data_IF_497435291778
#
_entry.id   IF_497435291778
#
_cell.length_a   1.000
_cell.length_b   1.000
_cell.length_c   1.000
_cell.angle_alpha   90.00
_cell.angle_beta   90.00
_cell.angle_gamma   90.00
#
_symmetry.space_group_name_H-M   'P 1'
#
loop_
_entity.id
_entity.type
_entity.pdbx_description
1 polymer ?
#
# COMPACT_ATOMS: atom_id res chain seq x y z
N UNK A 1 -2.94 -12.94 -12.78
CA UNK A 1 -2.79 -14.45 -11.88
C UNK A 1 -2.69 -15.44 -12.36
N UNK A 2 -4.18 -15.71 -12.52
CA UNK A 2 -5.01 -17.07 -13.45
C UNK A 2 -5.51 -16.71 -14.73
N UNK A 3 -5.93 -17.48 -15.46
CA UNK A 3 -7.10 -17.36 -16.63
C UNK A 3 -7.71 -19.00 -16.57
N UNK A 4 -8.89 -18.83 -16.54
CA UNK A 4 -9.93 -20.02 -16.86
C UNK A 4 -10.61 -19.83 -18.29
N UNK A 5 -10.86 -21.04 -19.01
CA UNK A 5 -11.90 -21.28 -20.15
C UNK A 5 -12.86 -22.25 -19.76
N UNK A 6 -13.98 -21.96 -19.53
CA UNK A 6 -15.26 -23.14 -19.08
C UNK A 6 -15.56 -23.60 -20.44
N UNK A 7 -15.58 -25.29 -20.53
CA UNK A 7 -15.36 -25.59 -21.44
C UNK A 7 -16.90 -26.25 -21.20
N UNK A 8 -17.62 -26.90 -20.39
CA UNK A 8 -18.27 -27.82 -19.85
C UNK A 8 -19.07 -27.15 -18.29
N UNK A 9 -20.43 -26.89 -18.51
CA UNK A 9 -21.46 -26.23 -17.60
C UNK A 9 -21.27 -26.75 -16.00
N UNK A 10 -20.43 -28.17 -15.98
CA UNK A 10 -20.59 -28.93 -15.03
C UNK A 10 -19.14 -28.54 -14.20
N UNK A 11 -17.83 -27.67 -15.07
CA UNK A 11 -17.28 -27.37 -14.30
C UNK A 11 -16.93 -25.54 -13.30
N UNK A 12 -18.24 -25.02 -13.87
CA UNK A 12 -18.70 -24.07 -13.70
C UNK A 12 -18.53 -23.91 -11.90
N UNK A 13 -19.48 -24.55 -11.39
CA UNK A 13 -18.94 -24.37 -9.91
C UNK A 13 -17.59 -24.24 -9.15
N UNK A 14 -16.86 -25.27 -9.56
CA UNK A 14 -15.55 -25.40 -9.25
C UNK A 14 -14.40 -24.27 -9.68
N UNK A 15 -14.65 -24.19 -10.79
CA UNK A 15 -13.76 -22.64 -11.78
C UNK A 15 -13.63 -21.57 -10.60
N UNK A 16 -15.30 -21.00 -10.51
CA UNK A 16 -15.74 -20.41 -9.47
C UNK A 16 -14.86 -20.14 -8.11
N UNK A 17 -15.33 -21.40 -7.72
CA UNK A 17 -14.44 -21.73 -6.22
C UNK A 17 -12.75 -21.15 -6.05
N UNK A 18 -12.30 -22.30 -6.97
CA UNK A 18 -10.88 -21.91 -7.38
C UNK A 18 -10.22 -20.47 -7.67
N UNK A 19 -10.93 -19.54 -8.86
CA UNK A 19 -10.98 -18.50 -8.94
C UNK A 19 -11.04 -17.39 -8.20
N UNK A 20 -11.92 -17.33 -7.01
CA UNK A 20 -12.24 -16.62 -5.69
C UNK A 20 -10.97 -16.88 -5.08
N UNK A 21 -10.63 -18.36 -4.26
CA UNK A 21 -9.75 -19.10 -3.46
C UNK A 21 -7.97 -18.01 -4.16
N UNK A 22 -7.98 -18.49 -5.69
CA UNK A 22 -6.31 -17.72 -6.32
C UNK A 22 -6.66 -16.59 -5.82
N UNK A 23 -7.61 -15.74 -6.69
CA UNK A 23 -7.92 -13.78 -6.48
C UNK A 23 -7.58 -13.55 -4.41
N UNK A 24 -8.22 -14.18 -4.16
CA UNK A 24 -7.76 -13.52 -2.11
C UNK A 24 -6.60 -14.50 -1.86
N UNK A 25 -5.95 -15.46 -1.61
CA UNK A 25 -5.06 -16.52 -1.14
C UNK A 25 -3.38 -15.46 -1.44
N UNK A 26 -2.52 -15.95 -0.76
CA UNK A 26 -1.30 -15.48 -1.25
C UNK A 26 -0.92 -14.14 -1.11
N UNK A 27 -0.62 -13.64 -2.09
CA UNK A 27 -0.22 -12.67 -3.20
C UNK A 27 -1.81 -11.71 -3.89
N UNK A 28 -2.50 -11.05 -3.58
CA UNK A 28 -3.75 -11.10 -4.32
C UNK A 28 -3.33 -10.69 -5.53
N UNK A 29 -4.23 -10.68 -6.88
CA UNK A 29 -4.24 -10.66 -7.93
C UNK A 29 -5.43 -11.18 -9.02
N UNK A 30 -5.69 -10.36 -10.25
CA UNK A 30 -6.80 -11.03 -11.04
C UNK A 30 -7.03 -12.04 -11.57
N UNK A 31 -7.95 -12.64 -11.43
CA UNK A 31 -8.50 -13.85 -12.03
C UNK A 31 -9.82 -14.19 -13.39
N UNK A 32 -8.93 -13.87 -14.55
CA UNK A 32 -9.76 -13.95 -15.49
C UNK A 32 -10.96 -15.56 -16.19
N UNK A 33 -11.98 -15.19 -15.90
CA UNK A 33 -13.00 -16.71 -16.42
C UNK A 33 -13.84 -16.17 -17.48
N UNK A 34 -13.51 -16.77 -18.82
CA UNK A 34 -14.18 -16.72 -20.21
C UNK A 34 -15.37 -18.06 -19.77
N UNK A 35 -16.56 -17.58 -20.38
CA UNK A 35 -17.76 -18.43 -20.44
C UNK A 35 -18.29 -18.36 -21.72
N UNK A 36 -18.31 -19.82 -22.80
CA UNK A 36 -18.77 -19.69 -23.71
C UNK A 36 -20.48 -19.23 -23.63
N UNK A 37 -21.13 -18.84 -24.60
CA UNK A 37 -22.15 -18.38 -24.57
C UNK A 37 -23.21 -19.71 -24.41
N UNK A 38 -22.95 -20.88 -24.92
CA UNK A 38 -23.50 -21.94 -25.24
C UNK A 38 -23.22 -22.89 -23.83
N UNK A 39 -22.26 -22.39 -22.35
CA UNK A 39 -22.55 -23.18 -21.58
C UNK A 39 -23.19 -22.08 -20.56
N UNK A 40 -22.58 -20.99 -21.11
CA UNK A 40 -23.71 -19.75 -20.20
C UNK A 40 -25.29 -20.53 -19.98
N UNK A 41 -25.77 -20.71 -21.19
CA UNK A 41 -27.36 -21.53 -21.31
C UNK A 41 -27.76 -22.39 -21.26
N UNK A 42 -26.89 -23.72 -21.04
CA UNK A 42 -26.97 -24.62 -20.94
C UNK A 42 -27.82 -24.76 -19.59
N UNK A 43 -28.53 -25.81 -19.42
CA UNK A 43 -28.79 -26.45 -17.90
C UNK A 43 -28.36 -27.75 -17.45
N UNK A 44 -28.15 -27.21 -16.04
CA UNK A 44 -27.19 -28.61 -15.88
C UNK A 44 -28.20 -28.76 -13.89
N UNK A 45 -27.59 -29.69 -13.17
CA UNK A 45 -28.26 -29.93 -11.88
C UNK A 45 -26.97 -29.96 -10.88
N UNK A 46 -26.91 -28.88 -10.08
CA UNK A 46 -26.01 -29.72 -9.01
C UNK A 46 -26.00 -30.07 -7.80
N UNK A 47 -24.94 -31.25 -7.59
CA UNK A 47 -25.56 -31.92 -6.74
C UNK A 47 -25.27 -31.39 -5.10
N UNK A 48 -24.35 -30.38 -4.55
CA UNK A 48 -24.29 -29.16 -3.40
C UNK A 48 -24.31 -28.16 -4.10
N UNK A 49 -24.95 -27.36 -2.81
CA UNK A 49 -24.84 -25.82 -3.10
C UNK A 49 -23.28 -25.68 -3.02
N UNK A 50 -23.01 -24.36 -3.49
CA UNK A 50 -21.12 -24.54 -3.39
C UNK A 50 -21.16 -23.23 -1.98
N UNK A 51 -20.17 -23.42 -1.60
CA UNK A 51 -19.34 -23.41 -0.40
C UNK A 51 -18.37 -21.89 -1.09
N UNK A 52 -18.85 -20.83 0.13
CA UNK A 52 -17.82 -19.75 0.20
C UNK A 52 -16.27 -19.90 -0.09
N UNK A 53 -15.67 -19.48 -1.27
CA UNK A 53 -14.18 -19.95 -1.28
C UNK A 53 -13.66 -19.49 -0.05
N UNK A 54 -13.03 -20.12 0.73
CA UNK A 54 -12.12 -19.18 1.41
C UNK A 54 -10.52 -19.27 0.80
N UNK A 55 -9.45 -18.13 2.08
CA UNK A 55 -8.19 -18.10 1.05
C UNK A 55 -7.68 -19.67 1.93
N UNK A 56 -6.59 -20.17 1.31
CA UNK A 56 -5.74 -20.81 1.40
C UNK A 56 -4.72 -20.09 2.35
N UNK A 57 -4.52 -20.90 3.12
CA UNK A 57 -3.30 -20.84 4.74
C UNK A 57 -2.08 -20.30 3.84
N UNK A 58 -1.66 -19.39 4.70
CA UNK A 58 -0.49 -19.05 4.66
C UNK A 58 0.65 -19.45 5.01
N UNK A 59 1.77 -19.71 4.38
CA UNK A 59 2.68 -20.38 4.60
C UNK A 59 3.26 -20.88 5.28
N UNK A 60 3.80 -21.57 6.52
CA UNK A 60 4.46 -21.69 7.39
C UNK A 60 5.92 -20.96 7.63
N UNK A 61 6.08 -20.68 8.87
CA UNK A 61 7.70 -19.45 8.97
C UNK A 61 8.56 -20.17 10.34
N UNK A 62 10.01 -20.75 10.34
CA UNK A 62 10.20 -20.58 11.56
C UNK A 62 10.15 -19.63 12.88
N UNK A 63 10.76 -20.30 13.89
CA UNK A 63 10.59 -19.69 15.16
C UNK A 63 11.79 -19.13 15.14
N UNK A 64 13.04 -19.73 14.78
CA UNK A 64 14.79 -19.14 14.31
C UNK A 64 14.66 -17.93 13.43
N UNK A 65 13.61 -17.96 12.40
CA UNK A 65 13.86 -16.82 11.88
C UNK A 65 13.16 -15.53 12.34
N UNK A 66 12.42 -15.59 13.50
CA UNK A 66 11.94 -14.39 14.65
C UNK A 66 12.18 -14.24 15.48
N UNK A 67 13.17 -15.47 15.99
CA UNK A 67 14.01 -14.95 17.12
C UNK A 67 15.39 -14.08 16.65
N UNK A 68 15.75 -14.41 15.22
CA UNK A 68 16.79 -13.72 14.57
C UNK A 68 16.87 -12.39 14.07
N UNK A 69 15.56 -12.18 13.57
CA UNK A 69 14.64 -10.85 12.84
C UNK A 69 14.31 -9.97 14.70
N UNK A 70 14.20 -10.45 15.88
CA UNK A 70 13.85 -9.87 16.76
C UNK A 70 15.34 -9.42 17.46
N UNK A 71 16.65 -10.54 17.09
CA UNK A 71 17.80 -9.97 17.83
C UNK A 71 18.41 -8.84 17.14
N UNK A 72 18.33 -8.87 15.78
CA UNK A 72 18.65 -7.87 14.38
C UNK A 72 17.95 -6.60 15.26
N UNK A 73 16.77 -6.49 15.80
CA UNK A 73 15.99 -5.47 16.03
C UNK A 73 16.68 -4.77 16.98
N UNK A 74 16.71 -5.47 18.21
CA UNK A 74 17.18 -4.88 19.45
C UNK A 74 18.57 -5.06 19.61
N UNK A 75 19.23 -5.32 18.57
CA UNK A 75 21.02 -4.75 18.15
C UNK A 75 20.90 -3.59 17.57
N UNK A 76 20.49 -3.17 16.96
CA UNK A 76 20.50 -2.45 15.68
C UNK A 76 20.71 -1.25 16.54
N UNK A 77 20.98 0.25 15.72
CA UNK A 77 21.16 1.42 16.56
C UNK A 77 20.14 2.69 15.64
N UNK A 78 20.08 2.20 14.49
CA UNK A 78 19.43 3.11 13.48
C UNK A 78 18.59 2.21 12.55
N UNK A 79 17.42 1.72 12.94
CA UNK A 79 16.58 0.33 12.71
C UNK A 79 15.48 1.93 11.66
N UNK A 80 14.80 1.26 10.59
CA UNK A 80 13.86 2.15 9.59
C UNK A 80 13.23 0.66 9.59
N UNK A 81 11.77 1.08 9.79
CA UNK A 81 10.56 0.05 9.06
C UNK A 81 10.10 0.76 8.10
N UNK A 82 10.15 -0.45 6.98
CA UNK A 82 9.96 0.32 5.65
C UNK A 82 8.47 -0.66 4.89
N UNK A 83 7.38 0.09 4.96
CA UNK A 83 6.67 -0.74 4.42
C UNK A 83 5.66 -0.62 3.00
N UNK A 84 5.53 -1.64 2.94
CA UNK A 84 4.76 -1.81 1.76
C UNK A 84 3.42 -2.29 1.20
N UNK A 85 2.56 -2.18 0.69
CA UNK A 85 1.38 -2.30 0.27
C UNK A 85 0.69 -4.04 1.14
N UNK A 86 1.55 -4.79 0.96
CA UNK A 86 1.75 -5.99 1.95
C UNK A 86 0.76 -5.78 3.12
N UNK A 87 1.15 -4.56 3.79
CA UNK A 87 1.05 -4.64 5.24
C UNK A 87 -0.76 -4.03 5.33
N UNK A 88 -1.10 -3.92 4.55
CA UNK A 88 -2.55 -3.09 4.50
C UNK A 88 -3.53 -3.84 5.35
N UNK A 89 -3.80 -4.96 5.60
CA UNK A 89 -4.51 -5.69 6.79
C UNK A 89 -3.97 -5.63 8.17
N UNK A 90 -2.45 -5.02 8.54
CA UNK A 90 -1.96 -5.61 9.60
C UNK A 90 -1.93 -4.18 10.19
N UNK A 91 -2.94 -3.18 10.28
CA UNK A 91 -2.42 -1.89 10.97
C UNK A 91 -2.31 -1.70 12.35
N UNK A 92 -2.94 -2.35 12.91
CA UNK A 92 -2.63 -2.50 14.43
C UNK A 92 -1.28 -2.65 15.27
N UNK A 93 -1.05 -3.92 14.07
CA UNK A 93 0.45 -4.90 14.69
C UNK A 93 1.54 -4.03 14.07
N UNK A 94 1.32 -3.31 13.09
CA UNK A 94 2.44 -2.67 12.64
C UNK A 94 2.62 -1.39 13.11
N UNK A 95 1.66 -0.81 14.06
CA UNK A 95 1.50 0.86 14.53
C UNK A 95 2.30 0.28 16.10
N UNK A 96 2.01 -0.99 16.44
CA UNK A 96 2.11 -1.88 18.01
C UNK A 96 3.96 -1.75 18.31
N UNK A 97 4.37 -2.53 16.50
CA UNK A 97 5.70 -2.48 16.56
C UNK A 97 6.23 -0.97 16.45
N UNK A 98 5.84 -0.76 15.78
CA UNK A 98 6.52 0.85 15.69
C UNK A 98 6.47 1.62 16.94
N UNK A 99 5.50 1.79 17.54
CA UNK A 99 5.84 2.59 18.55
C UNK A 99 6.09 1.67 19.62
N UNK A 100 6.33 0.33 20.12
CA UNK A 100 7.21 -0.52 21.33
C UNK A 100 8.41 -0.19 21.26
N UNK A 101 9.15 -0.45 19.74
CA UNK A 101 10.14 -0.55 19.52
C UNK A 101 10.75 1.59 19.28
N UNK A 102 10.24 2.10 18.59
CA UNK A 102 9.79 3.49 18.38
C UNK A 102 10.77 4.08 17.29
N UNK A 103 10.44 3.38 15.85
CA UNK A 103 10.93 2.46 14.63
C UNK A 103 10.14 4.30 13.98
N UNK A 104 11.38 4.52 13.73
CA UNK A 104 10.91 5.64 12.51
C UNK A 104 11.03 5.21 11.13
N UNK A 105 9.73 5.28 10.80
CA UNK A 105 8.75 4.34 9.69
C UNK A 105 8.66 5.26 8.05
N UNK A 106 8.75 4.11 7.53
CA UNK A 106 8.40 5.02 6.16
C UNK A 106 7.66 4.16 5.44
N UNK A 107 6.78 4.70 4.25
CA UNK A 107 5.88 3.97 3.43
C UNK A 107 6.17 4.15 1.97
N UNK A 108 6.23 3.43 0.94
CA UNK A 108 5.93 3.21 0.22
C UNK A 108 4.55 3.83 -0.73
N UNK A 109 4.48 4.03 -2.08
CA UNK A 109 3.42 5.34 -2.37
C UNK A 109 2.10 4.09 -2.41
N UNK A 110 2.36 2.95 -1.88
CA UNK A 110 0.97 1.91 -1.77
C UNK A 110 0.99 1.50 -0.53
N UNK A 111 1.30 2.18 0.76
CA UNK A 111 1.18 2.04 1.66
C UNK A 111 0.89 3.20 2.54
N UNK A 112 1.05 4.55 1.93
CA UNK A 112 0.36 5.58 2.69
C UNK A 112 -1.21 5.38 3.55
N UNK A 113 -1.29 6.03 4.33
CA UNK A 113 -2.54 5.71 5.70
C UNK A 113 -1.95 4.52 6.45
N UNK A 114 -1.26 4.02 6.45
CA UNK A 114 -0.79 2.52 7.43
C UNK A 114 -0.07 3.51 8.64
N UNK A 115 0.56 4.29 9.00
CA UNK A 115 0.35 5.47 9.77
C UNK A 115 0.55 6.84 9.65
N UNK A 116 -0.18 7.21 10.35
CA UNK A 116 -0.61 8.90 10.29
C UNK A 116 0.01 9.59 9.72
N UNK A 117 0.10 10.33 9.01
CA UNK A 117 0.94 11.75 8.49
C UNK A 117 1.60 12.17 9.61
N UNK A 118 0.56 12.94 10.22
CA UNK A 118 1.11 13.63 11.66
C UNK A 118 1.47 12.80 12.95
N UNK A 119 1.43 11.26 12.70
CA UNK A 119 2.54 10.62 13.66
C UNK A 119 4.06 11.06 13.89
N UNK A 120 4.53 11.13 15.19
CA UNK A 120 5.91 11.68 15.23
C UNK A 120 6.77 10.47 14.57
N UNK A 121 5.91 8.88 14.83
CA UNK A 121 7.39 8.53 13.22
C UNK A 121 7.41 8.31 12.67
N UNK A 122 6.54 8.83 11.79
CA UNK A 122 5.90 9.19 10.48
C UNK A 122 7.27 9.29 9.69
N UNK A 123 7.98 8.91 8.66
CA UNK A 123 8.89 9.74 7.52
C UNK A 123 7.98 10.12 6.92
N UNK A 124 6.46 9.80 6.58
CA UNK A 124 5.99 10.13 5.12
C UNK A 124 6.54 9.04 4.03
N UNK A 125 6.74 9.20 2.88
CA UNK A 125 6.49 8.67 1.29
C UNK A 125 8.51 8.12 1.48
N UNK A 126 8.79 7.33 0.96
CA UNK A 126 10.31 7.23 0.18
C UNK A 126 10.29 6.93 -1.37
N UNK A 127 11.49 7.44 -1.60
CA UNK A 127 12.06 6.83 -3.19
C UNK A 127 11.63 8.37 -3.87
N UNK A 128 11.92 7.89 -5.18
CA UNK A 128 11.93 9.32 -6.52
C UNK A 128 11.25 10.40 -5.39
N UNK A 129 10.13 10.54 -5.49
CA UNK A 129 9.67 11.67 -5.45
C UNK A 129 8.87 11.26 -3.42
N UNK A 130 9.46 11.28 -3.02
CA UNK A 130 9.36 10.60 -1.48
C UNK A 130 10.26 12.35 -0.82
N UNK A 131 9.90 11.79 0.31
CA UNK A 131 9.87 13.38 1.35
C UNK A 131 11.64 13.58 1.21
N UNK A 132 12.45 14.33 1.24
CA UNK A 132 13.65 14.71 0.62
C UNK A 132 14.68 13.96 1.80
N UNK A 133 14.09 14.50 3.29
CA UNK A 133 14.89 14.33 4.32
C UNK A 133 14.69 12.58 4.78
N UNK A 134 13.86 11.93 4.29
CA UNK A 134 13.24 10.37 4.66
C UNK A 134 14.60 9.44 3.64
N UNK A 135 14.43 9.68 2.56
CA UNK A 135 15.72 9.43 1.54
C UNK A 135 17.03 9.33 2.53
N UNK A 136 17.74 10.79 2.76
CA UNK A 136 18.92 10.71 3.47
C UNK A 136 19.25 9.82 5.09
N UNK A 137 17.76 10.22 5.62
CA UNK A 137 17.32 8.85 6.77
C UNK A 137 17.90 7.51 6.67
N UNK A 138 17.03 7.02 5.69
CA UNK A 138 17.57 5.89 4.93
C UNK A 138 19.02 4.98 4.69
N UNK A 139 19.57 6.21 3.98
CA UNK A 139 21.13 6.12 3.86
C UNK A 139 21.93 5.71 5.34
N UNK A 140 21.79 6.66 6.35
CA UNK A 140 22.00 6.09 7.95
C UNK A 140 21.56 4.92 8.43
N UNK A 141 20.26 4.00 7.50
CA UNK A 141 20.22 3.02 8.85
C UNK A 141 21.03 2.17 8.70
N UNK A 142 21.05 1.84 9.73
CA UNK A 142 21.84 0.08 9.93
C UNK A 142 21.18 -0.97 9.59
N UNK A 143 19.54 -1.08 9.73
CA UNK A 143 18.93 -1.80 9.78
C UNK A 143 17.50 -1.62 8.83
N UNK A 144 17.24 -2.03 7.81
CA UNK A 144 16.18 -2.24 7.16
C UNK A 144 14.70 -3.28 7.58
N UNK A 145 13.88 -2.74 8.03
CA UNK A 145 12.39 -3.69 8.71
C UNK A 145 11.51 -3.81 7.28
N UNK A 146 11.49 -4.46 6.26
CA UNK A 146 11.08 -4.17 4.88
C UNK A 146 9.92 -5.35 5.29
N UNK A 147 8.63 -5.08 5.43
CA UNK A 147 7.39 -5.63 5.50
C UNK A 147 6.40 -5.09 3.89
N UNK A 148 6.20 -6.52 3.30
CA UNK A 148 5.11 -6.20 2.54
C UNK A 148 5.79 -5.13 1.41
N UNK A 149 6.57 -4.67 1.70
CA UNK A 149 7.20 -4.31 -0.27
C UNK A 149 8.37 -5.13 -0.86
N UNK A 150 8.04 -4.34 -1.79
CA UNK A 150 8.92 -5.23 -3.28
C UNK A 150 10.26 -4.41 -4.14
N UNK A 151 10.66 -3.74 -3.02
CA UNK A 151 12.33 -3.12 -3.67
C UNK A 151 12.13 -2.76 -5.02
N UNK A 152 10.88 -1.55 -5.74
CA UNK A 152 10.89 -1.07 -6.15
C UNK A 152 11.78 0.03 -6.94
N UNK A 153 12.23 -0.14 -8.44
CA UNK A 153 12.90 0.85 -8.59
C UNK A 153 12.36 2.24 -7.97
N UNK A 154 11.20 2.38 -8.31
CA UNK A 154 10.82 3.89 -8.05
C UNK A 154 10.82 4.16 -6.54
N UNK A 155 10.81 3.21 -5.60
CA UNK A 155 11.12 3.10 -4.31
C UNK A 155 12.77 3.45 -3.78
N UNK A 156 13.33 2.64 -4.47
CA UNK A 156 14.73 2.22 -3.93
C UNK A 156 15.86 3.15 -4.92
N UNK A 157 15.69 3.78 -6.11
CA UNK A 157 17.04 3.89 -7.34
C UNK A 157 17.88 2.94 -7.63
N UNK A 158 18.97 3.34 -7.33
CA UNK A 158 19.90 2.49 -7.61
C UNK A 158 20.19 0.94 -6.91
N UNK A 159 19.61 0.21 -6.80
CA UNK A 159 19.69 -0.60 -5.85
C UNK A 159 21.44 -0.89 -5.38
N UNK A 160 22.45 -0.94 -5.84
CA UNK A 160 23.92 -1.23 -5.18
C UNK A 160 23.96 0.28 -4.47
N UNK A 161 23.23 1.43 -4.53
CA UNK A 161 23.53 2.20 -3.78
C UNK A 161 22.42 2.66 -2.62
N UNK A 162 21.26 1.87 -2.71
CA UNK A 162 20.57 1.69 -1.70
C UNK A 162 20.49 1.16 0.15
N UNK A 163 21.09 2.13 0.19
CA UNK A 163 21.07 1.69 2.00
C UNK A 163 22.30 0.51 1.85
N UNK A 164 23.76 0.82 1.21
CA UNK A 164 24.48 -0.10 1.46
C UNK A 164 25.24 -0.39 2.97
N UNK A 165 25.02 0.13 3.67
CA UNK A 165 25.28 -0.34 5.22
C UNK A 165 24.53 -0.85 6.00
N UNK A 166 23.18 -0.82 5.56
CA UNK A 166 22.00 -1.80 6.00
C UNK A 166 21.73 -3.29 6.04
N UNK A 167 21.89 -3.77 7.27
CA UNK A 167 20.83 -5.10 7.45
C UNK A 167 19.95 -5.38 6.78
N UNK A 168 19.15 -6.04 6.05
CA UNK A 168 17.82 -6.22 5.85
C UNK A 168 16.95 -7.69 6.65
N UNK A 169 15.92 -7.24 6.93
CA UNK A 169 14.78 -8.17 7.44
C UNK A 169 14.05 -7.81 6.42
N UNK A 170 13.80 -8.81 5.67
CA UNK A 170 11.94 -8.98 4.64
C UNK A 170 11.25 -9.77 4.59
N UNK A 171 10.19 -9.66 5.08
CA UNK A 171 8.99 -10.23 5.55
C UNK A 171 7.93 -9.60 4.29
N UNK A 172 7.95 -10.84 3.29
CA UNK A 172 6.61 -10.83 1.93
C UNK A 172 6.03 -12.34 1.31
N UNK A 173 4.91 -12.35 1.53
CA UNK A 173 3.96 -13.38 1.77
C UNK A 173 4.42 -14.33 -0.01
N UNK A 174 4.76 -13.55 -1.16
CA UNK A 174 5.43 -13.93 -2.49
C UNK A 174 7.06 -14.29 -2.10
N UNK A 175 7.40 -15.63 -2.34
CA UNK A 175 8.80 -16.24 -2.30
C UNK A 175 9.47 -15.46 -3.39
N UNK A 176 8.62 -15.51 -4.35
CA UNK A 176 9.55 -14.92 -5.87
C UNK A 176 10.27 -13.61 -5.95
N UNK A 177 9.50 -12.75 -4.42
CA UNK A 177 9.94 -11.33 -3.95
C UNK A 177 11.14 -11.15 -3.22
N UNK A 178 11.40 -12.13 -2.26
CA UNK A 178 12.37 -12.78 -1.56
C UNK A 178 13.97 -12.51 -2.34
N UNK A 179 14.63 -11.81 -1.93
CA UNK A 179 15.71 -11.89 -2.63
C UNK A 179 16.19 -11.47 -3.99
N UNK A 180 14.61 -10.79 -4.54
CA UNK A 180 14.93 -10.87 -6.01
C UNK A 180 15.14 -9.47 -6.55
N UNK A 181 15.39 -8.51 -5.65
CA UNK A 181 16.02 -7.49 -5.70
C UNK A 181 17.24 -6.98 -4.82
N UNK A 182 17.01 -7.26 -3.86
CA UNK A 182 17.92 -6.87 -2.86
C UNK A 182 18.24 -8.27 -2.14
N UNK A 183 19.27 -8.76 -1.72
CA UNK A 183 19.14 -10.02 -0.58
C UNK A 183 19.17 -9.61 0.74
N UNK A 184 18.19 -10.78 1.52
CA UNK A 184 17.78 -10.06 2.58
C UNK A 184 19.05 -10.72 3.97
N UNK A 185 19.03 -10.12 4.85
CA UNK A 185 20.23 -10.96 6.43
C UNK A 185 18.72 -12.12 6.60
N UNK A 186 17.56 -11.34 6.74
CA UNK A 186 16.58 -12.59 7.12
C UNK A 186 15.46 -12.75 6.08
N UNK A 187 15.47 -13.34 5.74
CA UNK A 187 14.16 -13.57 4.92
C UNK A 187 12.79 -14.72 5.78
N UNK A 188 11.59 -14.12 5.44
CA UNK A 188 10.37 -14.73 5.82
C UNK A 188 8.95 -14.83 5.16
N UNK A 189 9.08 -16.20 4.61
CA UNK A 189 7.81 -16.38 3.50
C UNK A 189 6.33 -16.66 4.15
N UNK A 190 5.58 -15.06 4.63
CA UNK A 190 4.15 -15.22 5.14
C UNK A 190 3.75 -14.32 4.94
N UNK A 191 2.44 -14.49 5.59
CA UNK A 191 1.41 -13.24 6.23
C UNK A 191 2.00 -12.06 6.78
N UNK A 192 2.15 -10.93 6.69
CA UNK A 192 3.19 -10.13 7.63
C UNK A 192 2.09 -9.64 8.77
N UNK A 193 1.19 -10.08 9.17
CA UNK A 193 0.19 -10.07 10.42
C UNK A 193 0.55 -11.10 11.20
N UNK A 194 0.50 -12.67 11.01
CA UNK A 194 1.35 -13.63 11.77
C UNK A 194 2.43 -13.54 12.42
N UNK A 195 3.00 -13.07 11.35
CA UNK A 195 4.76 -12.52 11.48
C UNK A 195 4.64 -11.60 12.68
N UNK A 196 3.74 -10.50 12.39
CA UNK A 196 4.27 -9.30 13.65
C UNK A 196 3.79 -10.46 15.04
N UNK A 197 2.74 -10.80 14.86
CA UNK A 197 2.26 -11.29 15.84
C UNK A 197 3.22 -12.19 16.71
N UNK A 198 4.16 -12.98 16.38
CA UNK A 198 4.89 -13.76 16.66
C UNK A 198 6.13 -12.60 17.28
N UNK A 199 6.83 -11.55 16.61
CA UNK A 199 7.97 -11.09 16.44
C UNK A 199 7.67 -10.06 17.36
N UNK A 200 6.56 -9.09 17.54
CA UNK A 200 6.56 -8.41 18.45
C UNK A 200 6.75 -8.81 20.07
N UNK A 201 6.08 -9.52 20.87
CA UNK A 201 7.10 -9.96 21.88
C UNK A 201 8.07 -10.18 22.29
N UNK A 202 8.59 -10.63 21.32
CA UNK A 202 10.41 -10.71 21.48
C UNK A 202 10.73 -8.73 21.12
N UNK A 203 10.39 -8.52 20.90
CA UNK A 203 11.61 -6.97 20.64
C UNK A 203 10.93 -6.10 21.54
N UNK A 204 12.16 -5.83 22.59
CA UNK A 204 12.34 -4.76 23.03
C UNK A 204 12.06 -3.89 23.37
N UNK A 205 11.25 -2.88 24.27
CA UNK A 205 10.89 -1.21 23.78
C UNK A 205 12.69 -0.58 24.52
N UNK A 206 12.46 -0.10 23.38
CA UNK A 206 14.08 0.89 23.54
C UNK A 206 13.77 2.48 22.94
N UNK A 207 13.93 3.56 23.27
CA UNK A 207 13.94 4.77 22.93
C UNK A 207 15.08 5.22 22.01
N UNK A 208 15.78 5.08 21.87
CA UNK A 208 16.24 5.06 20.47
C UNK A 208 17.31 6.72 20.25
N UNK A 209 16.78 7.49 21.34
CA UNK A 209 17.24 8.68 21.56
C UNK A 209 18.84 9.35 20.61
N UNK A 210 19.71 8.81 20.27
CA UNK A 210 20.35 9.88 19.36
C UNK A 210 20.22 9.26 17.95
N UNK A 211 19.41 7.77 17.68
CA UNK A 211 19.14 8.03 16.51
C UNK A 211 17.89 8.70 15.69
N UNK A 212 16.63 9.44 17.36
CA UNK A 212 15.38 9.77 17.00
C UNK A 212 16.02 11.49 16.83
N UNK A 213 17.18 11.66 17.68
CA UNK A 213 18.06 13.04 17.09
C UNK A 213 18.30 13.30 16.07
N UNK A 214 19.23 12.64 15.20
CA UNK A 214 19.52 12.63 14.03
C UNK A 214 18.69 12.25 13.21
N UNK A 215 17.55 11.53 12.83
CA UNK A 215 16.24 11.40 12.20
C UNK A 215 16.08 13.13 12.20
N UNK A 216 15.73 13.94 13.34
CA UNK A 216 15.23 14.49 13.53
C UNK A 216 16.04 16.08 13.28
N UNK A 217 17.39 16.24 12.95
CA UNK A 217 18.53 16.87 12.54
C UNK A 217 18.61 16.78 11.06
N UNK A 218 18.65 15.55 10.59
CA UNK A 218 18.16 15.21 8.85
C UNK A 218 16.54 16.34 8.23
N UNK A 219 16.03 16.67 9.11
CA UNK A 219 14.55 16.49 8.77
C UNK A 219 14.71 18.08 8.78
N UNK A 220 15.36 18.64 9.59
CA UNK A 220 15.27 20.59 9.65
C UNK A 220 16.12 20.15 8.58
N UNK A 221 17.63 20.45 8.37
CA UNK A 221 18.54 20.34 7.58
C UNK A 221 18.24 19.90 5.48
N UNK A 222 17.11 18.99 5.82
CA UNK A 222 16.13 18.79 5.09
C UNK A 222 14.86 18.76 4.88
N UNK A 223 14.08 19.87 4.70
CA UNK A 223 13.03 20.00 4.84
C UNK A 223 11.83 20.16 3.72
N UNK A 224 10.81 19.64 3.80
CA UNK A 224 9.79 19.39 2.47
C UNK A 224 9.21 20.38 2.51
N UNK A 225 9.77 21.53 2.17
CA UNK A 225 8.48 23.33 1.40
C UNK A 225 7.51 22.43 1.26
N UNK A 226 6.39 23.25 1.66
CA UNK A 226 4.59 22.81 0.77
C UNK A 226 5.21 24.06 0.28
N UNK A 227 5.49 24.94 -0.75
CA UNK A 227 5.00 26.21 -1.47
C UNK A 227 4.03 26.30 -1.72
N UNK A 228 3.31 27.76 -1.14
CA UNK A 228 1.68 28.18 -1.23
C UNK A 228 1.08 27.33 -0.34
N UNK A 229 1.38 26.74 0.83
CA UNK A 229 0.20 25.93 1.12
C UNK A 229 -1.21 26.55 1.91
N UNK A 230 -0.90 27.69 1.93
CA UNK A 230 -2.19 28.60 2.79
C UNK A 230 -3.11 29.34 0.64
N UNK A 231 -2.28 28.92 0.21
CA UNK A 231 -3.47 29.37 -1.16
C UNK A 231 -3.92 28.37 -2.15
N UNK A 232 -5.00 28.47 -1.92
CA UNK A 232 -5.86 26.89 -2.05
C UNK A 232 -6.02 27.36 -3.80
N UNK A 233 -5.36 28.12 -4.74
CA UNK A 233 -5.11 28.24 -6.20
C UNK A 233 -3.72 27.53 -6.18
N UNK A 234 -2.89 27.65 -5.71
CA UNK A 234 -1.44 25.96 -5.71
C UNK A 234 -2.06 25.09 -6.02
N UNK A 235 -1.37 23.72 -6.30
CA UNK A 235 -1.15 22.53 -6.07
C UNK A 235 -1.80 22.05 -5.00
N UNK A 236 -0.66 22.50 -4.12
CA UNK A 236 -0.73 21.93 -2.90
C UNK A 236 -1.76 22.39 -1.83
N UNK A 237 -1.67 23.89 -1.68
CA UNK A 237 -2.81 24.64 -1.05
C UNK A 237 -4.04 23.99 -1.71
N UNK A 238 -4.30 23.76 -2.65
CA UNK A 238 -5.83 23.21 -3.05
C UNK A 238 -6.04 21.87 -2.45
N UNK A 239 -4.74 20.75 -2.34
CA UNK A 239 -5.01 19.06 -1.46
C UNK A 239 -5.41 19.43 -0.27
N UNK A 240 -4.93 20.76 0.53
CA UNK A 240 -4.65 20.86 2.02
C UNK A 240 -5.95 21.63 2.59
N UNK A 241 -7.11 22.30 1.54
CA UNK A 241 -7.86 22.88 1.24
C UNK A 241 -8.84 21.89 1.25
N UNK A 242 -8.89 21.12 0.85
CA UNK A 242 -10.15 19.64 0.50
C UNK A 242 -9.82 19.48 1.47
N UNK A 243 -8.97 18.62 1.62
CA UNK A 243 -8.55 18.14 3.21
C UNK A 243 -8.94 18.46 4.42
N UNK A 244 -8.79 19.97 4.74
CA UNK A 244 -9.70 20.62 5.71
C UNK A 244 -11.22 20.56 5.50
N UNK A 245 -12.04 20.36 4.36
CA UNK A 245 -13.55 20.41 3.96
C UNK A 245 -13.90 18.42 4.76
N UNK A 246 -13.19 17.88 4.94
CA UNK A 246 -13.66 16.22 5.36
C UNK A 246 -12.78 15.74 6.52
N UNK A 247 -13.23 14.85 6.94
CA UNK A 247 -12.64 14.24 7.85
C UNK A 247 -12.06 12.77 7.67
N UNK A 248 -11.49 11.77 8.74
CA UNK A 248 -10.76 10.89 7.91
C UNK A 248 -11.16 9.61 7.39
N UNK A 249 -12.90 9.89 7.39
CA UNK A 249 -13.41 9.03 6.32
C UNK A 249 -13.24 8.96 5.23
N UNK A 250 -13.00 10.16 4.76
CA UNK A 250 -12.97 10.40 3.02
C UNK A 250 -12.00 8.95 2.27
N UNK A 251 -12.56 8.68 1.13
CA UNK A 251 -11.51 8.08 0.58
C UNK A 251 -10.94 8.92 -0.53
N UNK A 252 -9.97 8.71 -0.72
CA UNK A 252 -8.93 9.54 -1.72
C UNK A 252 -8.52 8.78 -2.93
N UNK A 253 -9.11 8.96 -4.74
CA UNK A 253 -8.69 8.29 -5.54
C UNK A 253 -7.90 9.63 -6.21
N UNK A 254 -6.59 8.60 -7.13
CA UNK A 254 -6.22 9.78 -7.83
C UNK A 254 -5.63 8.92 -9.21
N UNK A 255 -5.85 9.66 -10.39
CA UNK A 255 -4.97 9.44 -11.28
C UNK A 255 -3.30 9.41 -11.29
N UNK A 256 -2.76 9.39 -12.27
CA UNK A 256 -1.15 8.92 -12.97
C UNK A 256 -1.07 10.50 -13.38
N UNK A 257 0.01 11.11 -12.67
CA UNK A 257 1.00 12.36 -13.05
C UNK A 257 1.22 12.98 -11.99
N UNK A 258 1.64 14.79 -11.75
CA UNK A 258 1.54 15.35 -11.38
C UNK A 258 1.30 15.52 -9.87
N UNK A 259 -0.35 15.51 -10.08
CA UNK A 259 -1.30 15.42 -9.48
C UNK A 259 -1.23 14.50 -8.62
N UNK A 260 -1.39 13.16 -9.09
CA UNK A 260 -0.66 11.99 -7.92
C UNK A 260 0.20 12.29 -7.05
N UNK A 261 1.53 12.98 -7.55
CA UNK A 261 2.09 12.72 -6.19
C UNK A 261 2.18 14.02 -5.29
N UNK A 262 1.78 15.22 -5.87
CA UNK A 262 1.48 16.18 -4.98
C UNK A 262 0.38 15.79 -3.69
N UNK A 263 -0.70 15.16 -4.40
CA UNK A 263 -1.80 14.32 -3.58
C UNK A 263 -0.81 13.66 -2.37
N UNK A 264 0.08 12.84 -2.82
CA UNK A 264 0.83 11.57 -2.10
C UNK A 264 1.77 12.43 -0.96
N UNK A 265 2.28 13.54 -1.38
CA UNK A 265 3.29 14.25 -0.33
C UNK A 265 2.38 15.21 0.45
N UNK A 266 1.36 15.92 0.28
CA UNK A 266 0.33 16.55 0.90
C UNK A 266 -0.94 16.29 1.17
N UNK A 267 -1.67 15.15 1.39
CA UNK A 267 -2.84 14.89 1.89
C UNK A 267 -2.75 14.21 3.02
N UNK A 268 -3.27 14.40 4.39
CA UNK A 268 -3.02 14.07 5.42
C UNK A 268 -3.78 12.34 5.69
N UNK A 269 -3.68 11.77 4.66
CA UNK A 269 -3.41 10.14 4.71
C UNK A 269 -2.99 9.23 6.00
N UNK A 270 -4.14 9.11 6.61
CA UNK A 270 -4.36 8.81 8.18
C UNK A 270 -4.83 7.29 8.56
N UNK A 271 -5.30 6.99 7.43
CA UNK A 271 -6.06 5.58 7.37
C UNK A 271 -5.83 4.01 6.47
N UNK A 272 -5.35 3.17 6.74
CA UNK A 272 -4.88 1.86 5.44
C UNK A 272 -6.75 1.93 4.69
N UNK A 273 -6.62 1.99 3.42
CA UNK A 273 -7.67 1.75 2.24
C UNK A 273 -8.05 3.12 2.26
N UNK A 274 -7.50 4.12 2.77
CA UNK A 274 -7.88 5.14 2.42
C UNK A 274 -7.75 5.76 0.85
N UNK A 275 -6.17 5.31 0.72
CA UNK A 275 -5.33 5.98 -0.25
C UNK A 275 -5.80 4.71 -1.77
N UNK A 276 -6.38 5.58 -2.79
CA UNK A 276 -6.49 4.19 -4.07
C UNK A 276 -5.90 4.92 -5.32
N UNK A 277 -4.16 4.33 -5.81
CA UNK A 277 -3.90 4.79 -6.96
C UNK A 277 -3.55 3.70 -7.75
N UNK A 278 -3.25 3.92 -8.91
CA UNK A 278 -2.13 3.07 -9.67
C UNK A 278 -1.10 3.35 -9.82
N UNK A 279 -0.44 2.70 -8.71
CA UNK A 279 1.66 2.56 -8.46
C UNK A 279 2.50 1.99 -9.53
N UNK A 280 1.91 0.67 -9.59
CA UNK A 280 3.05 -0.66 -10.38
C UNK A 280 2.78 -0.37 -11.80
N UNK A 281 1.65 -0.17 -12.26
CA UNK A 281 1.18 -0.01 -13.67
C UNK A 281 1.45 1.26 -14.24
N UNK A 282 0.86 2.56 -13.52
CA UNK A 282 0.77 3.64 -13.89
C UNK A 282 -0.22 3.93 -14.48
N UNK A 283 -1.26 3.40 -14.36
CA UNK A 283 -2.60 3.96 -15.12
C UNK A 283 -3.05 5.22 -15.39
N UNK A 284 -3.33 5.89 -16.23
CA UNK A 284 -3.83 7.48 -16.41
C UNK A 284 -5.45 6.63 -16.91
N UNK A 285 -6.45 7.33 -16.13
CA UNK A 285 -7.68 7.10 -16.14
C UNK A 285 -8.10 5.88 -15.28
N UNK A 286 -7.49 6.02 -14.38
CA UNK A 286 -7.76 5.07 -12.98
C UNK A 286 -8.52 5.81 -12.29
N UNK A 287 -8.42 7.04 -12.04
CA UNK A 287 -9.26 7.79 -10.61
C UNK A 287 -10.16 7.51 -10.40
N UNK A 288 -11.20 8.27 -11.48
CA UNK A 288 -12.53 8.23 -11.94
C UNK A 288 -13.38 6.80 -11.24
N UNK A 289 -13.12 5.58 -12.49
CA UNK A 289 -13.82 4.90 -11.97
C UNK A 289 -13.81 3.92 -10.89
N UNK A 290 -11.80 4.27 -10.62
CA UNK A 290 -11.81 3.79 -9.03
C UNK A 290 -12.10 4.70 -7.92
N UNK A 291 -12.75 5.55 -8.07
CA UNK A 291 -13.21 6.56 -7.26
C UNK A 291 -15.11 5.84 -7.40
N UNK A 292 -16.07 5.53 -8.56
CA UNK A 292 -17.16 4.66 -8.42
C UNK A 292 -16.76 3.51 -7.72
N UNK A 293 -16.45 2.70 -7.85
CA UNK A 293 -16.01 1.05 -7.23
C UNK A 293 -15.87 1.72 -5.56
N UNK A 294 -15.03 2.59 -5.29
CA UNK A 294 -15.11 2.87 -3.11
C UNK A 294 -16.12 3.50 -3.20
N UNK A 295 -17.25 4.38 -4.18
CA UNK A 295 -18.43 5.19 -3.41
C UNK A 295 -18.95 3.71 -3.59
N UNK A 296 -19.56 2.78 -4.46
CA UNK A 296 -20.43 1.38 -4.33
C UNK A 296 -20.29 0.97 -3.46
N UNK A 297 -18.75 0.73 -2.43
CA UNK A 297 -18.50 -0.48 -1.43
C UNK A 297 -18.11 0.80 -0.05
N UNK A 298 -18.67 1.74 -0.49
CA UNK A 298 -18.66 2.69 1.01
C UNK A 298 -19.80 4.00 0.65
N UNK A 299 -20.90 3.20 0.79
CA UNK A 299 -22.03 4.35 0.44
C UNK A 299 -21.66 5.52 1.60
N UNK A 300 -21.97 5.35 2.54
CA UNK A 300 -22.01 6.68 3.54
C UNK A 300 -20.82 7.44 3.80
N UNK A 301 -19.21 6.48 2.66
CA UNK A 301 -18.33 7.85 2.61
C UNK A 301 -18.10 8.87 1.76
N UNK A 302 -17.58 9.87 1.68
CA UNK A 302 -17.47 11.05 0.69
C UNK A 302 -15.94 10.32 0.42
N UNK A 303 -16.10 10.05 -1.38
CA UNK A 303 -15.31 9.82 -2.28
C UNK A 303 -14.33 10.99 -3.04
N UNK A 304 -12.92 11.00 -2.75
CA UNK A 304 -12.42 12.22 -3.65
C UNK A 304 -11.74 12.10 -4.43
N UNK A 305 -11.83 12.28 -5.97
CA UNK A 305 -10.49 12.09 -6.74
C UNK A 305 -9.94 13.05 -7.25
N UNK A 306 -8.97 13.18 -6.46
CA UNK A 306 -7.72 14.17 -7.57
C UNK A 306 -7.47 13.84 -8.72
N UNK A 307 -7.65 14.13 -10.06
CA UNK A 307 -7.32 14.17 -11.41
C UNK A 307 -6.42 15.18 -11.87
N UNK A 308 -5.63 14.57 -12.79
CA UNK A 308 -5.18 16.17 -14.16
C UNK A 308 -6.26 15.87 -15.45
N UNK A 309 -6.15 16.86 -15.97
CA UNK A 309 -6.46 17.25 -16.84
C UNK A 309 -6.74 15.77 -18.87
N UNK A 310 -5.39 15.46 -18.53
CA UNK A 310 -4.94 14.38 -19.65
C UNK A 310 -5.90 13.14 -18.96
N UNK A 311 -5.57 12.57 -17.48
CA UNK A 311 -6.21 11.42 -17.42
C UNK A 311 -7.46 11.15 -16.83
N UNK A 312 -8.35 12.20 -16.36
CA UNK A 312 -9.81 12.50 -16.39
C UNK A 312 -10.33 12.17 -17.46
N UNK A 313 -9.90 12.62 -19.20
CA UNK A 313 -9.94 12.59 -20.36
C UNK A 313 -10.19 10.82 -20.57
N UNK A 314 -9.23 10.06 -20.40
CA UNK A 314 -9.30 8.85 -20.78
C UNK A 314 -10.49 8.33 -20.20
N UNK A 315 -11.03 8.47 -19.47
CA UNK A 315 -12.50 7.64 -18.95
C UNK A 315 -13.65 8.82 -18.37
N UNK A 316 -13.69 9.90 -19.43
CA UNK A 316 -14.45 10.78 -19.25
C UNK A 316 -16.21 10.18 -18.93
N UNK A 317 -16.50 9.20 -19.90
CA UNK A 317 -17.58 8.92 -20.00
C UNK A 317 -18.32 8.48 -18.56
N UNK A 318 -17.16 7.75 -17.68
CA UNK A 318 -17.53 7.04 -16.54
C UNK A 318 -18.56 8.25 -15.81
N UNK A 319 -18.57 9.62 -15.87
CA UNK A 319 -19.33 10.72 -15.26
C UNK A 319 -20.80 9.86 -15.73
N UNK A 320 -21.02 9.73 -16.64
CA UNK A 320 -22.61 8.80 -16.52
C UNK A 320 -22.57 8.02 -15.86
N UNK A 321 -21.76 7.01 -15.54
CA UNK A 321 -21.87 6.03 -14.62
C UNK A 321 -22.56 6.53 -13.17
N UNK A 322 -21.44 7.64 -12.94
CA UNK A 322 -21.86 8.15 -11.22
C UNK A 322 -22.47 8.83 -10.92
N UNK A 323 -23.20 9.57 -11.89
CA UNK A 323 -24.36 10.11 -12.32
C UNK A 323 -25.91 9.34 -12.13
N UNK A 324 -26.02 8.36 -12.88
CA UNK A 324 -26.79 7.47 -13.25
C UNK A 324 -27.03 6.81 -11.89
N UNK A 325 -26.02 6.36 -11.11
CA UNK A 325 -25.94 5.91 -9.50
C UNK A 325 -25.92 6.65 -8.67
N UNK A 326 -26.15 7.99 -8.61
CA UNK A 326 -26.28 8.76 -7.41
C UNK A 326 -25.30 9.14 -6.63
N UNK A 327 -23.79 8.79 -7.33
CA UNK A 327 -22.32 8.58 -6.11
C UNK A 327 -22.03 9.82 -5.80
N UNK A 328 -21.69 9.68 -4.49
CA UNK A 328 -21.03 10.86 -3.61
C UNK A 328 -19.95 10.99 -4.25
N UNK A 329 -19.38 11.19 -5.24
CA UNK A 329 -18.00 11.66 -6.08
C UNK A 329 -17.85 12.59 -6.19
N UNK A 330 -16.55 13.17 -5.73
CA UNK A 330 -16.39 14.96 -6.09
C UNK A 330 -14.74 14.95 -6.92
N UNK A 331 -14.51 15.11 -8.04
CA UNK A 331 -13.57 15.17 -8.89
C UNK A 331 -12.97 16.63 -8.51
N UNK A 332 -11.86 16.53 -7.91
CA UNK A 332 -11.10 17.37 -7.79
C UNK A 332 -10.00 17.62 -8.92
N UNK A 333 -9.73 18.50 -10.16
CA UNK A 333 -9.23 18.56 -11.41
C UNK A 333 -8.17 19.71 -11.17
N UNK A 334 -7.18 18.86 -11.22
CA UNK A 334 -5.95 20.23 -11.75
C UNK A 334 -5.84 20.02 -12.80
N UNK A 335 -6.41 21.46 -13.81
CA UNK A 335 -5.72 21.48 -15.34
C UNK A 335 -4.51 22.28 -14.98
N UNK A 336 -3.58 21.84 -16.15
CA UNK A 336 -2.36 22.42 -16.15
C UNK A 336 -1.98 22.55 -17.60
#
# INVERSE_FOLDING_TARGET
KHNYLVRHIEELPQVMSDAFRIAQSGRPGPVWIDIPKDVQTAVFEIEAQPAVAEKAAAPAFSEESIRDAATMINAAKRPVLYLGGGVINAPARVRELAEKAQLPTTMTLMALGMLPKAHPLSLGMLGMHGVRSTNYILQEADLLIVLGARFDDRAIGKTEQFCPNAKIIHVDIDRAELGKIKQPHVAIQADVDDVLAQLIPLVEAQPRAEWHQLVADLQREFPCPIPKACDPLSHYGLINAVAACVDDNAIITTDVGQHQMWTAQAYPLNRPRQWLTSGGLGTMGFGLPAAIGAALANPDRKVLCFSGDGSLMMNIQEMATASENQLDVKIILMNN
#
